data_IF_483926612563
#
_entry.id   IF_483926612563
#
_cell.length_a   1.000
_cell.length_b   1.000
_cell.length_c   1.000
_cell.angle_alpha   90.00
_cell.angle_beta   90.00
_cell.angle_gamma   90.00
#
_symmetry.space_group_name_H-M   'P 1'
#
loop_
_entity.id
_entity.type
_entity.pdbx_description
1 polymer ?
#
# COMPACT_ATOMS: atom_id res chain seq x y z
N UNK A 1 1.07 -7.01 27.54
CA UNK A 1 1.20 -5.66 27.63
C UNK A 1 0.51 -4.69 28.55
N UNK A 2 1.32 -4.17 29.73
CA UNK A 2 0.42 -3.20 30.61
C UNK A 2 -0.37 -2.06 30.27
N UNK A 3 -0.07 -1.87 29.00
CA UNK A 3 -0.78 -0.70 28.30
C UNK A 3 -1.32 -0.03 27.10
N UNK A 4 -1.59 -1.53 26.70
CA UNK A 4 -2.70 -1.73 25.59
C UNK A 4 -2.10 -0.57 24.25
N UNK A 5 -0.45 -0.32 24.21
CA UNK A 5 0.16 0.18 22.84
C UNK A 5 -0.10 -1.06 21.90
N UNK A 6 0.32 -0.52 20.73
CA UNK A 6 0.94 -1.58 19.71
C UNK A 6 1.60 -0.84 18.67
N UNK A 7 3.03 -1.12 18.68
CA UNK A 7 4.29 -0.45 17.58
C UNK A 7 3.75 -1.34 16.56
N UNK A 8 3.89 -0.67 15.48
CA UNK A 8 3.71 -1.55 14.26
C UNK A 8 4.93 -0.98 13.40
N UNK A 9 5.52 -0.40 13.52
CA UNK A 9 6.75 0.18 12.39
C UNK A 9 5.71 0.42 11.07
N UNK A 10 6.64 0.24 9.44
CA UNK A 10 6.05 -0.01 8.64
C UNK A 10 5.16 -0.96 8.01
N UNK A 11 4.77 -1.28 9.06
CA UNK A 11 3.41 -2.16 9.10
C UNK A 11 2.11 -1.55 8.84
N UNK A 12 1.90 -0.35 9.42
CA UNK A 12 0.89 0.57 9.14
C UNK A 12 1.80 2.17 9.33
N UNK A 13 0.74 2.79 7.95
CA UNK A 13 0.99 3.99 7.61
C UNK A 13 -0.68 5.06 7.98
N UNK A 14 -0.32 5.55 8.77
CA UNK A 14 -1.69 6.67 9.25
C UNK A 14 -1.83 8.00 8.62
N UNK A 15 -2.43 8.00 7.59
CA UNK A 15 -2.25 9.49 6.60
C UNK A 15 -1.84 9.47 5.49
N UNK A 16 -0.99 8.45 5.27
CA UNK A 16 0.03 7.99 3.94
C UNK A 16 -0.17 7.09 3.30
N UNK A 17 0.07 6.96 1.85
CA UNK A 17 -0.26 5.88 1.20
C UNK A 17 1.38 4.73 1.40
N UNK A 18 0.56 3.19 1.55
CA UNK A 18 1.98 2.47 2.39
C UNK A 18 2.29 2.18 0.88
N UNK A 19 3.48 1.84 1.44
CA UNK A 19 5.12 1.58 0.05
C UNK A 19 5.49 -0.14 0.62
N UNK A 20 4.47 -0.50 -0.77
CA UNK A 20 4.43 -2.09 -0.79
C UNK A 20 5.50 -2.93 -1.47
N UNK A 21 6.23 -1.38 -2.81
CA UNK A 21 7.02 -2.28 -3.64
C UNK A 21 8.36 -3.03 -3.64
N UNK A 22 8.44 -3.06 -2.59
CA UNK A 22 9.62 -3.81 -2.28
C UNK A 22 9.52 -5.05 -0.82
N UNK A 23 7.78 -4.78 -0.56
CA UNK A 23 7.16 -5.45 0.35
C UNK A 23 6.63 -6.65 -0.52
N UNK A 24 4.98 -6.69 0.18
CA UNK A 24 3.87 -7.52 -0.54
C UNK A 24 2.74 -6.98 -0.28
N UNK A 25 1.98 -7.25 -0.91
CA UNK A 25 0.17 -6.72 -0.72
C UNK A 25 -0.13 -7.91 0.00
N UNK A 26 -0.25 -9.36 -0.96
CA UNK A 26 -0.88 -10.73 -0.04
C UNK A 26 -0.08 -10.46 1.35
N UNK A 27 1.05 -10.35 1.75
CA UNK A 27 1.40 -10.18 2.92
C UNK A 27 1.48 -9.28 3.98
N UNK A 28 1.12 -7.91 3.33
CA UNK A 28 0.58 -6.60 3.90
C UNK A 28 -0.97 -7.13 4.72
N UNK A 29 -2.06 -7.74 4.02
CA UNK A 29 -3.07 -8.06 4.37
C UNK A 29 -2.89 -9.66 5.39
N UNK A 30 -1.81 -10.27 5.37
CA UNK A 30 -1.60 -11.50 6.39
C UNK A 30 -1.19 -10.74 7.46
N UNK A 31 -0.49 -9.57 7.62
CA UNK A 31 0.38 -9.03 8.85
C UNK A 31 -0.97 -8.10 9.48
N UNK A 32 -1.92 -7.71 8.94
CA UNK A 32 -3.18 -6.46 9.16
C UNK A 32 -3.77 -7.96 10.02
N UNK A 33 -4.31 -8.46 9.20
CA UNK A 33 -5.25 -9.81 10.34
C UNK A 33 -4.15 -10.32 10.98
N UNK A 34 -3.13 -10.41 11.85
CA UNK A 34 -2.63 -10.40 12.73
C UNK A 34 -2.74 -9.30 13.58
N UNK A 35 -2.40 -8.50 12.85
CA UNK A 35 -2.46 -6.75 14.04
C UNK A 35 -3.83 -6.33 14.69
N UNK A 36 -4.78 -6.92 14.05
CA UNK A 36 -5.90 -6.88 14.19
C UNK A 36 -6.77 -7.92 15.26
N UNK A 37 -6.14 -9.00 15.53
CA UNK A 37 -6.07 -9.84 16.86
C UNK A 37 -5.61 -9.37 18.34
N UNK A 38 -4.56 -8.25 18.19
CA UNK A 38 -4.32 -7.65 19.17
C UNK A 38 -5.04 -6.41 19.95
N UNK A 39 -5.57 -7.02 21.67
CA UNK A 39 -6.20 -5.84 22.07
C UNK A 39 -5.49 -4.49 22.28
N UNK A 40 -6.19 -3.67 21.41
CA UNK A 40 -4.93 -2.20 21.74
C UNK A 40 -5.84 -1.26 21.92
N UNK A 41 -5.49 0.00 22.40
CA UNK A 41 -6.14 1.07 22.80
C UNK A 41 -5.69 1.91 21.85
N UNK A 42 -4.23 1.69 21.72
CA UNK A 42 -3.25 2.49 20.97
C UNK A 42 -2.04 2.50 19.69
N UNK A 43 -2.30 2.77 18.60
CA UNK A 43 -1.61 2.21 17.47
C UNK A 43 -0.25 3.26 17.35
N UNK A 44 0.73 3.62 17.08
CA UNK A 44 2.29 3.95 17.08
C UNK A 44 2.65 3.07 15.84
N UNK A 45 2.15 4.12 14.59
CA UNK A 45 2.57 3.88 13.37
C UNK A 45 3.91 4.15 13.13
N UNK A 46 4.37 3.46 11.99
CA UNK A 46 5.94 3.39 11.46
C UNK A 46 5.95 5.40 10.69
N UNK A 47 5.03 5.17 9.94
CA UNK A 47 4.44 6.24 9.02
C UNK A 47 3.16 7.24 9.38
N UNK A 48 3.24 8.26 10.02
CA UNK A 48 2.13 9.49 10.31
C UNK A 48 1.87 9.56 11.85
N UNK A 49 0.24 10.27 12.41
CA UNK A 49 0.61 10.15 13.52
C UNK A 49 -0.12 9.11 14.53
N UNK A 50 -0.21 8.95 15.94
CA UNK A 50 -0.96 8.08 16.57
C UNK A 50 -1.99 7.60 16.54
N UNK A 51 -2.52 6.72 16.48
CA UNK A 51 -3.87 6.62 16.10
C UNK A 51 -3.99 5.32 16.98
N UNK A 52 -5.74 4.66 16.59
CA UNK A 52 -6.34 3.83 17.53
C UNK A 52 -6.19 2.80 16.04
N UNK A 53 -6.75 1.46 16.72
CA UNK A 53 -7.24 0.25 15.74
C UNK A 53 -7.87 0.25 14.48
N UNK A 54 -8.46 1.31 14.54
CA UNK A 54 -9.38 1.93 13.07
C UNK A 54 -8.84 1.79 11.76
N UNK A 55 -6.81 2.10 12.15
CA UNK A 55 -6.22 1.73 11.15
C UNK A 55 -5.88 0.97 10.33
N UNK A 56 -6.15 -0.42 11.12
CA UNK A 56 -5.70 -1.49 10.46
C UNK A 56 -6.89 -2.04 9.52
N UNK A 57 -7.88 -1.45 9.59
CA UNK A 57 -9.46 -2.13 8.84
C UNK A 57 -9.11 -1.14 7.74
N UNK A 58 -8.65 0.47 7.93
CA UNK A 58 -8.80 0.92 6.72
C UNK A 58 -7.21 0.69 5.27
N UNK A 59 -6.38 0.06 6.58
CA UNK A 59 -5.43 -0.12 5.35
C UNK A 59 -5.80 -1.44 4.79
N UNK A 60 -6.49 -2.65 5.35
CA UNK A 60 -6.89 -3.75 4.81
C UNK A 60 -8.32 -3.51 3.59
N UNK A 61 -8.81 -2.55 3.91
CA UNK A 61 -9.57 -1.77 2.61
C UNK A 61 -8.45 -1.32 1.61
N UNK A 62 -7.31 -0.91 1.84
CA UNK A 62 -6.94 -0.04 0.85
C UNK A 62 -5.74 -1.37 0.09
N UNK A 63 -5.43 -2.20 0.94
CA UNK A 63 -5.14 -3.67 0.31
C UNK A 63 -5.63 -4.09 -0.41
N UNK A 64 -7.11 -4.87 0.02
CA UNK A 64 -7.62 -4.90 -0.87
C UNK A 64 -8.19 -3.96 -2.34
N UNK A 65 -8.17 -2.94 -2.15
CA UNK A 65 -8.60 -2.25 -3.18
C UNK A 65 -7.62 -1.68 -4.52
N UNK A 66 -6.46 -2.37 -3.85
CA UNK A 66 -5.29 -2.49 -4.77
C UNK A 66 -5.03 -3.96 -5.59
N UNK A 67 -5.55 -5.23 -4.99
CA UNK A 67 -5.40 -6.01 -5.52
C UNK A 67 -6.73 -6.13 -6.58
N UNK A 68 -7.89 -5.59 -6.20
CA UNK A 68 -9.48 -5.06 -7.06
C UNK A 68 -8.45 -4.36 -8.13
N UNK A 69 -7.84 -3.41 -8.32
CA UNK A 69 -7.21 -2.37 -9.20
C UNK A 69 -6.24 -3.14 -10.22
N UNK A 70 -5.16 -4.42 -9.61
CA UNK A 70 -4.49 -4.74 -10.26
C UNK A 70 -5.17 -6.19 -10.89
N UNK A 71 -6.31 -6.79 -10.46
CA UNK A 71 -6.89 -7.79 -11.32
C UNK A 71 -8.12 -7.16 -12.46
N UNK A 72 -7.97 -6.29 -12.62
CA UNK A 72 -8.90 -5.60 -13.62
C UNK A 72 -8.12 -5.05 -14.52
N UNK A 73 -6.72 -4.73 -14.22
CA UNK A 73 -5.60 -4.46 -15.10
C UNK A 73 -4.99 -5.84 -15.85
N UNK A 74 -5.36 -6.57 -14.75
CA UNK A 74 -4.94 -7.86 -15.74
C UNK A 74 -5.93 -8.42 -16.58
N UNK A 75 -6.89 -8.24 -16.83
CA UNK A 75 -8.26 -8.59 -17.06
C UNK A 75 -8.61 -7.54 -19.04
N UNK A 76 -7.83 -6.46 -18.18
CA UNK A 76 -7.89 -5.51 -19.52
C UNK A 76 -6.57 -5.44 -20.14
N UNK A 77 -5.84 -5.86 -19.81
CA UNK A 77 -4.23 -5.76 -20.40
C UNK A 77 -3.77 -4.72 -20.52
N UNK A 78 -3.72 -3.71 -19.51
CA UNK A 78 -3.09 -2.35 -19.59
C UNK A 78 -2.13 -2.16 -18.21
N UNK A 79 -0.86 -1.36 -18.14
CA UNK A 79 -0.03 -1.58 -17.43
C UNK A 79 -0.38 -0.42 -16.32
N UNK A 80 0.37 -0.79 -15.23
CA UNK A 80 0.49 -0.65 -13.84
C UNK A 80 0.02 1.16 -13.56
N UNK A 81 1.07 1.33 -14.95
CA UNK A 81 0.41 3.38 -14.95
C UNK A 81 -0.84 3.39 -15.39
N UNK A 82 -1.14 2.81 -16.47
CA UNK A 82 -2.44 3.36 -16.64
C UNK A 82 -3.46 2.98 -16.22
N UNK A 83 -3.43 2.10 -15.29
CA UNK A 83 -4.22 1.31 -14.38
C UNK A 83 -4.50 2.41 -12.88
N UNK A 84 -3.29 3.07 -12.94
CA UNK A 84 -3.46 4.19 -11.67
C UNK A 84 -4.06 5.04 -12.34
N UNK A 85 -3.55 5.78 -13.50
CA UNK A 85 -4.42 6.73 -13.93
C UNK A 85 -6.02 6.89 -14.48
N UNK A 86 -6.34 5.65 -14.52
CA UNK A 86 -7.70 5.13 -14.69
C UNK A 86 -8.65 5.25 -13.16
N UNK A 87 -7.52 5.03 -12.28
CA UNK A 87 -8.07 4.39 -11.08
C UNK A 87 -8.78 5.74 -10.35
N UNK A 88 -10.52 5.77 -9.51
CA UNK A 88 -11.02 6.78 -8.71
C UNK A 88 -10.26 5.96 -7.34
N UNK A 89 -9.95 7.28 -6.92
CA UNK A 89 -9.05 7.01 -5.35
C UNK A 89 -10.31 6.50 -4.61
N UNK A 90 -11.54 7.33 -4.33
CA UNK A 90 -12.38 7.14 -3.46
C UNK A 90 -12.17 7.63 -2.18
N UNK A 91 -12.39 6.72 -1.00
CA UNK A 91 -11.84 7.19 0.40
C UNK A 91 -10.73 7.25 0.23
N UNK A 92 -9.67 6.56 -0.72
CA UNK A 92 -7.92 6.99 -0.28
C UNK A 92 -7.68 8.13 -1.13
N UNK A 93 -8.12 8.98 -1.74
CA UNK A 93 -7.73 10.10 -2.61
C UNK A 93 -7.14 11.63 -1.20
N UNK A 94 -7.43 11.38 -0.21
CA UNK A 94 -6.88 11.98 0.72
C UNK A 94 -5.48 11.77 1.09
N UNK A 95 -4.87 10.60 1.10
CA UNK A 95 -3.70 10.25 1.85
C UNK A 95 -2.45 10.54 0.57
N UNK A 96 -1.54 11.33 1.72
CA UNK A 96 -0.32 11.77 1.01
C UNK A 96 0.73 10.93 0.22
N UNK A 97 1.30 11.17 -0.73
CA UNK A 97 2.41 10.04 -1.60
C UNK A 97 1.74 9.50 -2.38
N UNK A 98 0.36 10.05 -3.09
CA UNK A 98 -0.30 9.34 -3.70
C UNK A 98 0.02 8.25 -4.96
N UNK A 99 1.32 8.79 -5.28
CA UNK A 99 1.95 8.00 -6.50
C UNK A 99 2.76 6.65 -6.19
N UNK A 100 2.51 6.63 -4.66
CA UNK A 100 2.89 5.21 -4.24
C UNK A 100 1.86 4.36 -4.88
N UNK A 101 0.38 4.14 -5.34
CA UNK A 101 -0.25 3.25 -6.02
C UNK A 101 0.34 2.55 -7.27
N UNK A 102 1.03 3.73 -8.06
CA UNK A 102 1.22 2.66 -8.96
C UNK A 102 2.79 1.70 -8.82
N UNK A 103 3.76 2.24 -7.61
CA UNK A 103 4.71 1.33 -6.81
C UNK A 103 3.49 -0.20 -6.77
N UNK A 104 2.51 0.10 -5.97
CA UNK A 104 1.94 -0.77 -5.26
C UNK A 104 0.70 -1.97 -6.16
N UNK A 105 0.92 -1.34 -7.30
CA UNK A 105 0.36 -2.06 -8.53
C UNK A 105 1.65 -2.78 -9.11
N UNK A 106 2.41 -2.27 -9.42
CA UNK A 106 4.05 -2.86 -9.97
C UNK A 106 3.78 -4.51 -9.03
N UNK A 107 3.71 -4.07 -7.73
CA UNK A 107 3.86 -5.37 -6.82
C UNK A 107 2.96 -6.26 -6.68
N UNK A 108 1.26 -5.97 -6.93
CA UNK A 108 0.16 -6.52 -6.89
C UNK A 108 -0.01 -7.34 -8.14
N UNK A 109 0.49 -6.63 -9.15
CA UNK A 109 0.22 -7.30 -10.55
C UNK A 109 1.59 -8.56 -10.76
N UNK A 110 2.53 -8.27 -10.39
CA UNK A 110 4.18 -9.45 -10.33
C UNK A 110 3.43 -10.41 -9.71
N UNK A 111 2.70 -10.32 -7.99
CA UNK A 111 2.56 -11.45 -6.97
C UNK A 111 0.99 -11.93 -8.21
N UNK A 112 0.10 -11.64 -8.69
CA UNK A 112 -0.95 -11.95 -9.22
C UNK A 112 -0.57 -13.26 -10.40
N UNK A 113 1.01 -12.25 -10.92
CA UNK A 113 1.46 -13.42 -12.10
C UNK A 113 2.13 -14.49 -11.24
N UNK A 114 2.19 -15.05 -10.22
CA UNK A 114 2.72 -15.79 -9.36
C UNK A 114 3.83 -15.81 -8.85
N UNK A 115 4.50 -14.82 -8.55
CA UNK A 115 5.79 -14.39 -7.88
C UNK A 115 5.09 -14.23 -6.22
N UNK A 116 6.45 -15.00 -5.97
CA UNK A 116 5.91 -15.37 -4.21
C UNK A 116 6.31 -13.87 -3.27
N UNK A 117 5.68 -13.80 -2.36
CA UNK A 117 5.80 -12.36 -1.59
C UNK A 117 6.79 -11.97 -1.43
N UNK A 118 7.36 -11.02 -1.36
CA UNK A 118 8.28 -10.40 -1.23
C UNK A 118 9.56 -10.54 -2.27
N UNK A 119 9.34 -11.14 -3.52
CA UNK A 119 10.11 -11.91 -4.48
C UNK A 119 10.90 -10.17 -4.89
N UNK A 120 12.15 -10.26 -5.28
CA UNK A 120 12.40 -9.31 -6.22
C UNK A 120 11.78 -8.44 -7.57
N UNK A 121 11.30 -7.41 -7.11
CA UNK A 121 10.75 -6.99 -8.72
C UNK A 121 11.94 -5.94 -9.47
N UNK A 122 11.47 -5.22 -10.40
CA UNK A 122 12.04 -4.50 -11.33
C UNK A 122 11.66 -2.93 -10.86
N UNK A 123 12.11 -2.85 -9.59
CA UNK A 123 12.31 -1.19 -8.93
C UNK A 123 13.05 0.11 -9.40
N UNK A 124 13.24 -0.52 -10.68
CA UNK A 124 13.51 0.95 -11.71
C UNK A 124 12.63 0.74 -12.81
N UNK A 125 11.50 0.20 -13.44
CA UNK A 125 10.32 0.50 -13.92
C UNK A 125 9.42 1.10 -13.20
N UNK A 126 9.38 0.06 -11.66
CA UNK A 126 8.36 0.79 -10.89
C UNK A 126 8.31 2.08 -10.41
N UNK A 127 9.84 2.82 -9.98
CA UNK A 127 9.85 4.05 -9.73
C UNK A 127 10.16 4.97 -10.84
N UNK A 128 10.70 4.51 -12.36
CA UNK A 128 10.34 5.42 -13.50
C UNK A 128 8.63 5.59 -13.66
N UNK A 129 7.70 4.33 -12.98
CA UNK A 129 6.30 4.78 -13.50
C UNK A 129 5.54 5.71 -12.26
N UNK A 130 5.86 5.44 -10.97
CA UNK A 130 5.79 6.30 -9.96
C UNK A 130 6.22 8.44 -10.37
N UNK A 131 7.67 8.14 -10.78
CA UNK A 131 7.50 9.29 -11.20
C UNK A 131 7.07 9.97 -12.11
N UNK A 132 6.76 8.93 -13.31
CA UNK A 132 5.30 9.21 -14.42
C UNK A 132 4.43 9.64 -13.89
N UNK A 133 3.71 9.15 -13.26
CA UNK A 133 2.44 9.24 -12.38
C UNK A 133 2.55 10.89 -11.79
N UNK A 134 3.73 11.14 -10.64
CA UNK A 134 3.77 12.65 -10.11
C UNK A 134 4.02 13.60 -11.27
N UNK A 135 3.94 13.34 -12.69
CA UNK A 135 4.25 14.46 -13.65
C UNK A 135 5.23 14.60 -13.96
N UNK A 136 6.17 13.92 -13.58
CA UNK A 136 7.84 13.69 -13.78
C UNK A 136 8.81 14.78 -12.49
N UNK A 137 7.96 14.71 -11.27
CA UNK A 137 8.58 15.00 -10.38
C UNK A 137 9.30 14.19 -9.34
N UNK A 138 10.49 14.32 -8.53
CA UNK A 138 10.68 13.49 -7.69
C UNK A 138 10.04 13.20 -6.50
N UNK A 139 9.75 12.14 -6.22
CA UNK A 139 9.49 11.27 -5.48
C UNK A 139 9.87 11.98 -4.48
N UNK A 140 8.90 12.13 -3.07
CA UNK A 140 8.90 12.43 -1.75
C UNK A 140 8.09 11.67 -0.63
N UNK A 141 8.34 11.95 0.14
CA UNK A 141 8.05 11.06 1.79
C UNK A 141 7.65 11.94 2.80
N UNK A 142 6.04 12.10 2.47
CA UNK A 142 5.11 13.20 3.36
C UNK A 142 4.67 12.49 4.56
N UNK A 143 4.62 11.08 3.99
CA UNK A 143 3.85 10.18 5.33
C UNK A 143 4.77 9.54 6.46
#
# INVERSE_FOLDING_TARGET
>A
PDRRVLFTGDLVFNGGTPFMVMGSVTGSLAALEHLSSFDADVVVPGHGPVCDMTVIERLRRYDEFILDVATRAVNDGVSPLEAARDTDLGEFSELSDSERLVGNLHRALFELAGAEPGAPIDLVAAIGDMVAFNGGKPLTCLA
#
